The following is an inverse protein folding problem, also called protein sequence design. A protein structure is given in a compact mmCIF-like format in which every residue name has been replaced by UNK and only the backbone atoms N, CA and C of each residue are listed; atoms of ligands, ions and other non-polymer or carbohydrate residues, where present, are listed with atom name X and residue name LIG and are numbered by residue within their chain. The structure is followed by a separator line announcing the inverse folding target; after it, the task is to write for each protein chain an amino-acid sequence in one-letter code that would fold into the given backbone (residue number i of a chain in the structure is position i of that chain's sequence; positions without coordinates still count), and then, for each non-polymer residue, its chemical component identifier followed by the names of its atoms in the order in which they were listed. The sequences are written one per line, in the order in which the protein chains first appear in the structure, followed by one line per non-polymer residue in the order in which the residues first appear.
data_IF_318358654230
#
_entry.id   IF_318358654230
#
_cell.length_a   1.000
_cell.length_b   1.000
_cell.length_c   1.000
_cell.angle_alpha   90.00
_cell.angle_beta   90.00
_cell.angle_gamma   90.00
#
_symmetry.space_group_name_H-M   'P 1'
#
loop_
_entity.id
_entity.type
_entity.pdbx_description
1 polymer ?
#
# COMPACT_ATOMS: atom_id res chain seq x y z
N UNK A 1 4.44 17.33 5.11
CA UNK A 1 4.29 15.97 6.15
C UNK A 1 2.92 15.78 6.86
N UNK A 2 2.56 14.40 6.62
CA UNK A 2 1.44 13.37 6.91
C UNK A 2 0.96 14.03 8.13
N UNK A 3 -0.15 14.32 8.58
CA UNK A 3 -1.35 14.96 9.63
C UNK A 3 -1.59 13.94 10.53
N UNK A 4 -1.34 12.51 10.10
CA UNK A 4 -1.63 11.21 10.83
C UNK A 4 -1.46 11.40 12.46
N UNK A 5 -0.34 11.89 12.73
CA UNK A 5 -0.13 11.99 14.41
C UNK A 5 -1.28 12.86 14.90
N UNK A 6 -2.25 14.11 14.37
CA UNK A 6 -2.43 15.01 14.69
C UNK A 6 -4.18 14.22 14.98
N UNK A 7 -4.60 13.08 14.76
CA UNK A 7 -5.35 12.21 14.43
C UNK A 7 -5.92 11.99 15.93
N UNK A 8 -6.75 12.06 16.81
CA UNK A 8 -7.42 11.85 18.16
C UNK A 8 -7.18 10.34 18.23
N UNK A 9 -6.65 10.02 19.60
CA UNK A 9 -6.05 8.69 19.70
C UNK A 9 -5.10 7.55 19.11
N UNK A 10 -4.69 8.14 18.05
CA UNK A 10 -3.34 7.61 17.18
C UNK A 10 -2.23 7.41 17.59
N UNK A 11 -1.84 7.77 18.76
CA UNK A 11 -0.99 8.67 19.67
C UNK A 11 -1.22 7.59 20.59
N UNK A 12 -2.43 7.18 21.36
CA UNK A 12 -2.13 5.73 22.10
C UNK A 12 -2.69 4.83 21.39
N UNK A 13 -3.00 4.51 20.25
CA UNK A 13 -3.32 3.66 19.24
C UNK A 13 -1.90 2.62 19.41
N UNK A 14 -0.49 4.12 18.84
CA UNK A 14 0.74 3.34 18.79
C UNK A 14 1.64 3.17 20.20
N UNK A 15 1.06 3.12 20.85
CA UNK A 15 1.87 2.97 22.36
C UNK A 15 1.70 1.78 22.66
N UNK A 16 0.23 1.22 22.22
CA UNK A 16 0.15 -0.12 21.96
C UNK A 16 0.36 -1.78 21.08
N UNK A 17 0.78 -0.52 20.11
CA UNK A 17 1.44 -1.54 18.61
C UNK A 17 1.10 -0.68 17.35
N UNK A 18 1.95 -0.48 17.15
CA UNK A 18 2.56 0.03 15.46
C UNK A 18 1.82 -0.78 14.36
N UNK A 19 1.32 -1.84 14.40
CA UNK A 19 0.95 -3.44 13.54
C UNK A 19 2.23 -4.09 14.51
N UNK A 20 1.43 -5.72 13.45
CA UNK A 20 2.08 -7.41 14.03
C UNK A 20 2.25 -7.69 12.70
N UNK A 21 3.69 -8.48 12.56
CA UNK A 21 3.80 -9.23 11.30
C UNK A 21 3.20 -9.94 11.01
N UNK A 22 2.05 -10.62 11.84
CA UNK A 22 1.54 -11.85 11.24
C UNK A 22 0.33 -11.08 10.55
N UNK A 23 -0.06 -10.16 10.38
CA UNK A 23 -1.31 -9.15 10.29
C UNK A 23 -0.37 -8.17 8.75
N UNK A 24 -1.11 -8.79 7.38
CA UNK A 24 -1.06 -8.57 5.93
C UNK A 24 -2.08 -7.69 5.81
N UNK A 25 -1.22 -6.46 4.98
CA UNK A 25 -2.21 -5.47 4.20
C UNK A 25 -2.16 -5.57 2.82
N UNK A 26 -2.95 -5.77 2.37
CA UNK A 26 -3.05 -5.36 0.54
C UNK A 26 -3.46 -4.35 0.21
N UNK A 27 -2.51 -3.53 -0.75
CA UNK A 27 -2.81 -2.29 -1.27
C UNK A 27 -3.65 -2.78 -2.93
N UNK A 28 -4.50 -2.23 -3.28
CA UNK A 28 -4.76 -2.84 -4.38
C UNK A 28 -5.00 -1.40 -5.23
N UNK A 29 -3.95 -0.98 -5.86
CA UNK A 29 -3.77 -0.04 -6.18
C UNK A 29 -2.83 0.41 -7.98
N UNK A 30 -2.40 1.68 -7.83
CA UNK A 30 -0.87 1.77 -8.80
C UNK A 30 0.21 1.03 -8.51
N UNK A 31 1.52 0.81 -9.48
CA UNK A 31 2.50 0.08 -8.80
C UNK A 31 3.13 1.18 -8.03
N UNK A 32 3.47 0.72 -6.81
CA UNK A 32 4.32 1.35 -5.53
C UNK A 32 5.90 1.59 -5.91
N UNK A 33 6.60 2.30 -5.88
CA UNK A 33 7.73 2.79 -5.90
C UNK A 33 8.47 2.39 -4.32
N UNK A 34 8.60 1.37 -4.15
CA UNK A 34 9.35 -0.14 -3.14
C UNK A 34 10.75 1.04 -2.74
N UNK A 35 11.29 1.54 -3.32
CA UNK A 35 12.21 2.31 -3.34
C UNK A 35 12.66 3.61 -2.57
N UNK A 36 11.17 4.31 -1.93
CA UNK A 36 11.23 5.27 -1.80
C UNK A 36 11.40 5.22 0.04
N UNK A 37 12.27 6.60 0.27
CA UNK A 37 12.89 6.55 1.73
C UNK A 37 11.55 5.73 3.05
N UNK A 38 10.16 6.08 2.46
CA UNK A 38 9.68 5.85 3.32
C UNK A 38 8.80 4.64 4.04
N UNK A 39 9.57 3.33 2.47
CA UNK A 39 9.93 2.01 3.19
C UNK A 39 10.99 1.55 3.53
N UNK A 40 11.94 1.89 3.68
CA UNK A 40 12.94 1.56 4.38
C UNK A 40 12.78 0.62 5.53
N UNK A 41 12.96 -0.39 5.51
CA UNK A 41 12.46 -1.52 6.68
C UNK A 41 11.21 -2.13 6.79
N UNK A 42 10.07 -1.53 6.01
CA UNK A 42 8.90 -1.68 5.61
C UNK A 42 8.81 -3.70 5.13
N UNK A 43 8.16 -4.17 5.51
CA UNK A 43 7.82 -5.58 4.54
C UNK A 43 6.85 -5.88 3.29
N UNK A 44 7.39 -5.11 2.36
CA UNK A 44 6.38 -5.02 1.43
C UNK A 44 6.89 -6.25 0.51
N UNK A 45 5.50 -6.69 -0.34
CA UNK A 45 6.10 -7.95 -1.48
C UNK A 45 4.72 -7.27 -2.64
N UNK A 46 5.21 -7.20 -4.31
CA UNK A 46 5.02 -7.21 -5.14
C UNK A 46 4.07 -8.40 -5.38
N UNK A 47 2.80 -9.02 -6.01
CA UNK A 47 2.49 -9.90 -6.34
C UNK A 47 2.14 -9.39 -7.80
N UNK A 48 2.20 -10.82 -8.88
CA UNK A 48 2.40 -10.64 -10.41
C UNK A 48 0.91 -9.85 -10.27
N UNK A 49 0.45 -8.97 -11.31
CA UNK A 49 -0.81 -8.73 -11.98
C UNK A 49 -0.69 -8.59 -14.07
N UNK A 50 -1.58 -8.05 -14.24
CA UNK A 50 -1.68 -7.65 -15.57
C UNK A 50 -0.68 -6.11 -16.09
N UNK A 51 -0.68 -5.24 -14.61
CA UNK A 51 0.05 -3.97 -14.44
C UNK A 51 1.30 -4.47 -14.79
N UNK A 52 2.23 -4.31 -15.68
CA UNK A 52 3.36 -4.19 -16.14
C UNK A 52 4.38 -3.34 -15.84
N UNK A 53 5.59 -3.90 -15.73
CA UNK A 53 6.75 -2.24 -15.06
C UNK A 53 6.77 -2.13 -14.11
N UNK A 54 7.71 -1.39 -13.69
CA UNK A 54 8.24 -0.68 -12.87
C UNK A 54 7.25 0.86 -11.73
N UNK A 55 7.39 1.30 -10.93
CA UNK A 55 6.76 2.38 -10.82
C UNK A 55 7.37 3.62 -11.35
N UNK A 56 6.76 4.67 -11.64
CA UNK A 56 7.03 5.77 -12.55
C UNK A 56 6.65 7.01 -11.58
N UNK A 57 8.00 7.79 -10.98
CA UNK A 57 7.39 9.12 -10.10
C UNK A 57 6.97 9.70 -10.51
N UNK A 58 6.31 10.26 -12.19
CA UNK A 58 5.81 11.27 -12.67
C UNK A 58 4.52 10.61 -13.47
N UNK A 59 4.32 9.08 -12.66
CA UNK A 59 3.03 8.60 -13.65
C UNK A 59 1.72 8.81 -12.00
N UNK A 60 0.81 9.07 -12.90
CA UNK A 60 -0.47 9.58 -11.67
C UNK A 60 -0.25 8.27 -10.97
N UNK A 61 -0.95 7.35 -11.50
CA UNK A 61 -1.37 6.18 -10.52
C UNK A 61 -0.08 5.47 -10.11
N UNK A 62 0.90 5.47 -10.72
CA UNK A 62 2.11 5.05 -9.80
C UNK A 62 2.39 6.04 -8.65
N UNK A 63 2.59 7.24 -8.71
CA UNK A 63 2.41 8.56 -7.44
C UNK A 63 1.40 8.10 -6.39
N UNK A 64 0.09 8.24 -7.21
CA UNK A 64 -1.52 7.49 -6.01
C UNK A 64 -1.24 5.99 -5.48
N UNK A 65 -0.59 5.33 -5.76
CA UNK A 65 -0.28 3.61 -5.30
C UNK A 65 0.85 3.91 -3.84
N UNK A 66 1.78 4.67 -4.36
CA UNK A 66 2.84 4.98 -3.48
C UNK A 66 2.35 5.91 -2.39
N UNK A 67 1.44 6.71 -2.70
CA UNK A 67 1.17 7.61 -1.66
C UNK A 67 0.35 6.81 -0.50
N UNK A 68 -0.98 6.11 -1.17
CA UNK A 68 -1.69 4.98 -0.27
C UNK A 68 -0.95 4.23 0.59
N UNK A 69 0.13 3.55 -0.30
CA UNK A 69 0.85 3.02 0.66
C UNK A 69 1.76 3.46 1.69
N UNK A 70 2.49 4.75 1.48
CA UNK A 70 2.62 5.61 2.72
C UNK A 70 2.03 5.86 3.81
N UNK A 71 0.94 5.74 3.59
CA UNK A 71 -0.09 6.33 4.46
C UNK A 71 -0.17 5.20 5.63
N UNK A 72 -0.08 3.51 4.73
CA UNK A 72 -0.37 2.61 5.89
C UNK A 72 0.72 2.05 6.09
N UNK A 73 1.84 1.57 5.64
CA UNK A 73 2.71 1.02 6.08
C UNK A 73 4.56 2.08 5.94
N UNK A 74 4.16 3.20 5.76
CA UNK A 74 5.63 4.23 6.08
C UNK A 74 6.10 4.10 7.19
N UNK A 75 7.61 4.15 7.20
CA UNK A 75 8.47 3.91 8.56
C UNK A 75 8.38 5.13 9.24
N UNK A 76 8.30 4.95 11.15
CA UNK A 76 8.49 5.66 11.85
C UNK A 76 9.63 6.35 11.69
N UNK A 77 10.00 7.90 11.75
CA UNK A 77 11.56 7.84 11.37
C UNK A 77 12.00 8.40 9.86
N UNK A 78 10.74 8.26 9.17
CA UNK A 78 10.94 8.41 7.92
C UNK A 78 10.08 9.42 7.14
N UNK A 79 10.32 10.14 5.83
CA UNK A 79 9.44 11.43 5.57
C UNK A 79 8.28 11.36 5.70
N UNK A 80 7.39 10.03 6.09
CA UNK A 80 5.74 9.56 6.14
C UNK A 80 5.97 8.57 7.36
N UNK A 81 4.94 9.38 8.45
CA UNK A 81 4.52 8.18 9.00
C UNK A 81 3.36 7.48 9.33
N UNK A 82 3.54 6.24 8.71
CA UNK A 82 2.18 5.02 8.29
C UNK A 82 1.44 4.97 9.53
N UNK A 83 0.50 4.62 9.70
CA UNK A 83 -0.59 3.90 10.37
C UNK A 83 0.12 2.85 11.24
N UNK A 84 0.19 1.79 10.46
CA UNK A 84 0.64 0.46 10.69
C UNK A 84 2.32 -0.13 10.07
N UNK A 85 3.02 0.63 10.35
CA UNK A 85 4.32 0.47 9.35
C UNK A 85 5.04 -1.11 10.12
N UNK A 86 4.46 -1.70 11.58
CA UNK A 86 5.00 -2.73 11.39
C UNK A 86 3.97 -4.17 11.33
N UNK A 87 3.41 -4.10 9.99
CA UNK A 87 2.37 -4.89 9.41
C UNK A 87 3.12 -5.67 8.15
N UNK A 88 2.67 -6.78 7.64
CA UNK A 88 3.29 -7.18 5.95
C UNK A 88 2.29 -6.38 5.40
N UNK A 89 3.26 -5.75 4.23
CA UNK A 89 2.02 -5.34 2.60
C UNK A 89 2.51 -6.01 1.74
N UNK A 90 1.39 -6.53 0.64
CA UNK A 90 1.15 -6.60 0.22
C UNK A 90 0.90 -6.15 -1.13
N UNK A 91 1.54 -5.70 -2.43
CA UNK A 91 1.33 -4.20 -3.16
C UNK A 91 0.82 -5.84 -4.35
N UNK A 92 -0.29 -4.99 -5.20
CA UNK A 92 -1.26 -5.86 -6.18
C UNK A 92 -1.44 -4.22 -7.33
N UNK A 93 -0.88 -4.42 -8.12
CA UNK A 93 -1.38 -3.28 -9.15
C UNK A 93 -2.37 -3.54 -9.85
N UNK A 94 -3.22 -2.82 -9.53
CA UNK A 94 -4.74 -2.69 -10.56
C UNK A 94 -4.87 -1.88 -11.44
N UNK A 95 -3.93 -0.48 -11.38
CA UNK A 95 -4.48 0.80 -11.88
C UNK A 95 -2.75 1.31 -13.00
N UNK A 96 -3.16 0.83 -14.22
CA UNK A 96 -1.89 1.70 -15.19
C UNK A 96 -1.92 2.81 -14.84
N UNK A 97 -0.63 3.76 -15.51
CA UNK A 97 -0.18 4.97 -15.21
C UNK A 97 -0.73 5.54 -16.88
N UNK A 98 -0.70 4.55 -17.58
CA UNK A 98 -0.78 4.36 -19.49
C UNK A 98 -2.06 3.39 -19.78
N UNK A 99 -3.00 3.83 -20.46
CA UNK A 99 -3.04 2.85 -21.77
C UNK A 99 -4.22 1.63 -20.79
N UNK A 100 -5.04 1.74 -19.96
CA UNK A 100 -6.01 0.86 -19.16
C UNK A 100 -6.86 0.97 -17.93
N UNK A 101 -8.37 1.21 -18.34
CA UNK A 101 -9.56 1.34 -17.43
C UNK A 101 -9.63 0.03 -16.14
N UNK A 102 -9.39 0.39 -15.29
CA UNK A 102 -9.98 -1.03 -14.67
C UNK A 102 -10.81 -1.80 -14.92
N UNK A 103 -10.98 -3.02 -15.46
CA UNK A 103 -11.90 -4.08 -15.28
C UNK A 103 -12.31 -4.45 -13.77
N UNK A 104 -13.49 -4.57 -13.68
CA UNK A 104 -14.27 -5.10 -12.55
C UNK A 104 -13.75 -6.43 -12.40
N UNK A 105 -13.82 -7.19 -13.72
CA UNK A 105 -13.14 -8.69 -13.65
C UNK A 105 -11.60 -8.94 -12.78
N UNK A 106 -10.90 -7.71 -13.63
CA UNK A 106 -9.52 -7.66 -12.85
C UNK A 106 -9.62 -7.53 -11.39
N UNK A 107 -10.32 -6.33 -11.28
CA UNK A 107 -10.45 -5.88 -9.75
C UNK A 107 -11.02 -7.36 -8.70
N UNK A 108 -11.86 -7.99 -9.28
CA UNK A 108 -12.21 -9.06 -8.59
C UNK A 108 -11.21 -10.56 -8.06
N UNK A 109 -10.11 -10.75 -9.94
CA UNK A 109 -9.59 -11.04 -9.31
C UNK A 109 -8.06 -10.95 -8.71
N UNK A 110 -8.09 -9.58 -8.37
CA UNK A 110 -7.10 -9.13 -7.52
C UNK A 110 -7.15 -9.39 -5.89
N UNK A 111 -8.55 -8.94 -5.62
CA UNK A 111 -9.11 -8.69 -4.88
C UNK A 111 -8.83 -11.13 -4.28
N UNK A 112 -9.37 -11.69 -5.08
CA UNK A 112 -9.33 -13.13 -4.30
C UNK A 112 -7.80 -13.64 -4.70
N UNK A 113 -6.64 -12.82 -5.47
CA UNK A 113 -5.13 -12.94 -5.36
C UNK A 113 -4.66 -12.70 -4.13
N UNK A 114 -4.61 -11.43 -3.55
CA UNK A 114 -5.28 -11.02 -1.92
C UNK A 114 -4.86 -12.02 -0.77
N UNK A 115 -6.55 -12.56 -1.11
CA UNK A 115 -7.34 -12.86 -0.08
C UNK A 115 -6.52 -14.80 0.29
N UNK A 116 -5.88 -15.27 -1.16
CA UNK A 116 -5.18 -16.10 -1.32
C UNK A 116 -4.02 -15.82 -1.13
N UNK A 117 -3.03 -14.91 -0.76
CA UNK A 117 -2.48 -14.48 -0.11
C UNK A 117 -2.25 -14.08 0.94
N UNK A 118 -2.98 -14.43 1.96
CA UNK A 118 -3.60 -14.01 2.99
C UNK A 118 -3.80 -12.71 3.42
N UNK A 119 -3.88 -11.95 2.71
CA UNK A 119 -4.42 -10.75 3.24
C UNK A 119 -5.26 -10.20 4.03
N UNK A 120 -5.18 -10.03 5.61
CA UNK A 120 -6.56 -10.10 6.62
C UNK A 120 -7.52 -8.92 5.97
N UNK A 121 -6.93 -7.66 5.34
CA UNK A 121 -7.57 -6.34 4.90
C UNK A 121 -6.99 -6.25 3.96
N UNK A 122 -8.10 -5.63 2.93
CA UNK A 122 -7.77 -5.32 1.38
C UNK A 122 -8.16 -3.60 1.37
N UNK A 123 -7.32 -3.24 0.85
CA UNK A 123 -7.52 -1.30 0.48
C UNK A 123 -7.75 -1.50 -1.09
N UNK A 124 -8.57 -0.89 -1.68
CA UNK A 124 -8.90 -0.30 -2.34
C UNK A 124 -9.48 1.31 -2.72
N UNK A 125 -8.00 2.23 -3.34
CA UNK A 125 -8.48 3.20 -3.18
C UNK A 125 -8.84 4.10 -4.58
N UNK A 126 -9.50 3.55 -5.31
CA UNK A 126 -9.93 3.40 -6.75
C UNK A 126 -11.28 3.32 -6.73
N UNK A 127 -11.81 3.27 -7.84
CA UNK A 127 -13.28 3.19 -8.39
C UNK A 127 -13.66 3.47 -10.04
#
# INVERSE_FOLDING_TARGET
MSEIAKIPGIQGLWEKTKGDSQVVVAVLDGVVDQAHPCFDGARLKRLPTLVQGEANPSGRMSSHGTHVASLILGQHGSPVQGIAPNCQGLVIPVFADEGRRLSQLDLSRAIEQAVNAGAHIINISGG
#
